data_IF_904186604227
#
_entry.id   IF_904186604227
#
_cell.length_a   1.000
_cell.length_b   1.000
_cell.length_c   1.000
_cell.angle_alpha   90.00
_cell.angle_beta   90.00
_cell.angle_gamma   90.00
#
_symmetry.space_group_name_H-M   'P 1'
#
loop_
_entity.id
_entity.type
_entity.pdbx_description
1 polymer ?
#
# COMPACT_ATOMS: atom_id res chain seq x y z
N UNK A 1 -5.09 9.70 -26.42
CA UNK A 1 -5.90 11.06 -25.74
C UNK A 1 -5.49 11.00 -24.52
N UNK A 2 -5.01 12.58 -24.39
CA UNK A 2 -4.98 12.74 -22.75
C UNK A 2 -6.15 13.85 -22.70
N UNK A 3 -7.11 13.25 -21.50
CA UNK A 3 -7.88 14.29 -21.05
C UNK A 3 -7.78 15.07 -19.94
N UNK A 4 -8.08 16.28 -19.40
CA UNK A 4 -8.33 17.43 -18.65
C UNK A 4 -8.45 16.48 -17.60
N UNK A 5 -9.34 15.55 -17.58
CA UNK A 5 -8.93 14.74 -15.89
C UNK A 5 -7.84 13.53 -15.36
N UNK A 6 -6.75 13.75 -17.15
CA UNK A 6 -6.30 13.63 -16.64
C UNK A 6 -5.24 13.48 -16.10
N UNK A 7 -5.53 14.96 -16.02
CA UNK A 7 -3.95 16.43 -15.72
C UNK A 7 -4.39 16.72 -14.30
N UNK A 8 -6.07 16.34 -13.74
CA UNK A 8 -6.41 17.31 -12.72
C UNK A 8 -7.61 16.25 -11.63
N UNK A 9 -6.08 15.34 -10.99
CA UNK A 9 -6.84 14.42 -9.87
C UNK A 9 -6.93 14.73 -8.97
N UNK A 10 -7.88 14.70 -8.01
CA UNK A 10 -8.43 14.65 -6.58
C UNK A 10 -7.76 13.59 -6.03
N UNK A 11 -6.58 14.44 -5.35
CA UNK A 11 -5.91 12.95 -4.13
C UNK A 11 -5.33 13.42 -3.39
N UNK A 12 -5.00 12.74 -2.21
CA UNK A 12 -4.34 13.30 -0.80
C UNK A 12 -2.79 13.55 -1.36
N UNK A 13 -1.98 14.71 -0.86
CA UNK A 13 -0.85 15.35 -0.82
C UNK A 13 -0.15 14.44 0.58
N UNK A 14 1.46 14.60 0.19
CA UNK A 14 2.21 15.75 -0.36
C UNK A 14 2.54 15.60 -1.62
N UNK A 15 2.31 14.20 -2.30
CA UNK A 15 2.73 13.73 -3.87
C UNK A 15 2.16 13.10 -4.19
N UNK A 16 1.98 13.23 -5.50
CA UNK A 16 0.99 12.07 -6.38
C UNK A 16 1.96 11.21 -6.53
N UNK A 17 2.99 11.14 -6.84
CA UNK A 17 3.65 9.74 -7.17
C UNK A 17 4.07 9.18 -5.99
N UNK A 18 4.08 9.48 -4.62
CA UNK A 18 4.88 9.05 -3.34
C UNK A 18 3.64 8.81 -3.05
N UNK A 19 2.46 9.21 -3.42
CA UNK A 19 1.30 9.29 -2.13
C UNK A 19 -0.11 8.60 -2.77
N UNK A 20 -0.43 8.71 -3.92
CA UNK A 20 -1.90 8.81 -5.13
C UNK A 20 -1.15 7.25 -5.56
N UNK A 21 0.03 7.23 -6.49
CA UNK A 21 0.61 5.89 -7.12
C UNK A 21 0.47 4.36 -6.19
N UNK A 22 1.29 4.75 -4.71
CA UNK A 22 1.62 3.79 -4.22
C UNK A 22 -0.08 3.29 -3.07
N UNK A 23 -0.54 4.36 -3.08
CA UNK A 23 -1.81 3.98 -2.41
C UNK A 23 -3.41 2.99 -3.37
N UNK A 24 -3.33 3.77 -4.76
CA UNK A 24 -4.09 2.85 -5.78
C UNK A 24 -3.75 1.30 -5.67
N UNK A 25 -1.66 1.67 -6.09
CA UNK A 25 -1.76 0.21 -5.88
C UNK A 25 -1.89 -0.88 -4.47
N UNK A 26 -1.68 -0.08 -3.19
CA UNK A 26 -2.08 -1.12 -2.44
C UNK A 26 -4.05 -1.79 -2.62
N UNK A 27 -5.04 -0.85 -3.12
CA UNK A 27 -6.39 -0.97 -3.01
C UNK A 27 -6.08 -1.82 -4.18
N UNK A 28 -5.72 -1.76 -5.60
CA UNK A 28 -5.64 -2.56 -6.86
C UNK A 28 -5.13 -3.90 -6.15
N UNK A 29 -4.18 -4.52 -5.50
CA UNK A 29 -3.54 -5.65 -4.89
C UNK A 29 -4.81 -6.22 -4.09
N UNK A 30 -4.88 -5.54 -2.82
CA UNK A 30 -6.06 -6.10 -2.05
C UNK A 30 -7.80 -6.51 -2.70
N UNK A 31 -8.37 -5.62 -3.30
CA UNK A 31 -9.37 -5.79 -4.22
C UNK A 31 -8.97 -7.10 -5.19
N UNK A 32 -7.51 -7.41 -6.00
CA UNK A 32 -7.41 -8.42 -6.87
C UNK A 32 -7.04 -9.77 -5.79
N UNK A 33 -6.88 -9.81 -4.81
CA UNK A 33 -6.47 -10.86 -3.50
C UNK A 33 -7.99 -11.09 -2.93
N UNK A 34 -8.90 -10.36 -2.84
CA UNK A 34 -10.26 -10.90 -2.38
C UNK A 34 -11.26 -11.21 -3.26
N UNK A 35 -11.12 -10.47 -4.82
CA UNK A 35 -11.86 -11.45 -5.97
C UNK A 35 -11.16 -12.92 -6.42
N UNK A 36 -9.73 -12.86 -6.31
CA UNK A 36 -8.93 -14.39 -6.03
C UNK A 36 -9.57 -15.38 -4.92
N UNK A 37 -10.12 -15.23 -3.96
CA UNK A 37 -10.99 -15.60 -2.62
C UNK A 37 -9.56 -16.18 -2.39
N UNK A 38 -8.03 -15.15 -1.99
CA UNK A 38 -7.03 -15.27 -0.96
C UNK A 38 -7.14 -14.98 0.00
N UNK A 39 -7.95 -13.44 0.13
CA UNK A 39 -7.83 -13.35 1.58
C UNK A 39 -7.72 -13.51 2.55
N UNK A 40 -8.77 -14.66 2.92
CA UNK A 40 -8.82 -15.40 3.95
C UNK A 40 -7.68 -16.20 4.66
N UNK A 41 -7.16 -16.49 3.51
CA UNK A 41 -5.89 -17.61 3.62
C UNK A 41 -4.85 -16.78 3.74
N UNK A 42 -4.53 -15.35 3.43
CA UNK A 42 -3.33 -14.69 4.07
C UNK A 42 -3.11 -14.19 5.54
N UNK A 43 -1.81 -14.86 5.48
CA UNK A 43 -1.68 -14.73 7.26
C UNK A 43 -0.44 -12.99 7.17
N UNK A 44 -0.08 -12.77 6.45
CA UNK A 44 0.62 -12.06 6.16
C UNK A 44 0.77 -11.07 4.93
N UNK A 45 1.19 -9.74 4.79
CA UNK A 45 1.54 -9.08 3.81
C UNK A 45 3.12 -8.35 3.50
N UNK A 46 3.45 -8.14 2.57
CA UNK A 46 5.23 -7.78 2.27
C UNK A 46 4.84 -6.60 1.35
N UNK A 47 5.15 -5.09 1.50
CA UNK A 47 5.35 -3.97 0.21
C UNK A 47 7.07 -4.13 0.26
N UNK A 48 7.19 -4.47 -0.94
CA UNK A 48 8.84 -3.86 -1.66
C UNK A 48 8.96 -2.63 -1.72
N UNK A 49 9.90 -1.46 -1.61
CA UNK A 49 10.15 -0.38 -3.07
C UNK A 49 10.99 -0.66 -3.41
N UNK A 50 11.17 0.09 -3.97
CA UNK A 50 12.55 0.29 -4.82
C UNK A 50 12.80 1.52 -5.15
N UNK A 51 14.12 2.45 -6.05
CA UNK A 51 14.43 3.16 -6.28
C UNK A 51 13.71 4.35 -5.85
N UNK A 52 13.64 5.36 -6.46
CA UNK A 52 13.13 6.77 -5.98
C UNK A 52 12.14 6.79 -4.56
N UNK A 53 10.96 5.98 -4.84
CA UNK A 53 10.25 5.68 -4.10
C UNK A 53 10.88 4.89 -2.86
N UNK A 54 11.74 3.75 -2.56
CA UNK A 54 12.22 3.70 -1.18
C UNK A 54 12.95 4.87 -0.90
N UNK A 55 13.77 5.70 -1.54
CA UNK A 55 14.63 6.51 -1.05
C UNK A 55 13.93 7.90 -0.43
N UNK A 56 12.80 8.09 -0.63
CA UNK A 56 12.31 8.99 0.05
C UNK A 56 10.85 9.06 -0.06
N UNK A 57 10.30 7.88 0.68
CA UNK A 57 9.21 7.26 0.63
C UNK A 57 8.86 7.53 2.15
N UNK A 58 9.37 7.62 3.45
CA UNK A 58 9.45 8.00 4.61
C UNK A 58 9.12 9.44 4.48
N UNK A 59 10.22 10.51 3.86
CA UNK A 59 9.42 11.77 4.27
C UNK A 59 8.17 12.22 3.37
N UNK A 60 7.74 11.01 2.07
CA UNK A 60 6.30 11.61 1.61
C UNK A 60 5.39 11.24 1.84
N UNK A 61 5.11 9.91 2.88
CA UNK A 61 3.94 9.38 3.59
C UNK A 61 3.95 7.96 3.13
N UNK A 62 4.80 7.58 1.82
CA UNK A 62 4.51 6.43 0.80
C UNK A 62 3.96 5.22 1.66
N UNK A 63 4.94 4.76 2.91
CA UNK A 63 4.37 4.12 3.41
C UNK A 63 2.89 4.00 4.27
N UNK A 64 2.17 5.20 4.93
CA UNK A 64 0.93 5.52 5.28
C UNK A 64 0.06 4.99 3.93
N UNK A 65 0.46 5.71 2.81
CA UNK A 65 -0.29 5.53 1.83
C UNK A 65 -0.33 4.04 0.99
N UNK A 66 0.32 3.23 1.14
CA UNK A 66 0.23 1.81 1.09
C UNK A 66 -0.54 1.09 2.30
N UNK A 67 -0.22 1.29 3.68
CA UNK A 67 -0.86 0.97 4.62
C UNK A 67 -2.78 1.02 4.11
N UNK A 68 -2.96 2.64 4.16
CA UNK A 68 -4.54 3.24 3.59
C UNK A 68 -5.18 2.40 2.54
N UNK A 69 -4.42 2.25 1.33
CA UNK A 69 -4.59 1.48 0.58
C UNK A 69 -4.59 -0.35 0.54
N UNK A 70 -3.90 -0.95 1.35
CA UNK A 70 -3.96 -2.03 1.69
C UNK A 70 -5.62 -2.44 2.52
N UNK A 71 -5.65 -1.39 3.69
CA UNK A 71 -7.01 -0.91 4.56
C UNK A 71 -8.17 -1.08 3.21
N UNK A 72 -8.00 -0.57 2.18
CA UNK A 72 -9.34 -0.77 1.70
C UNK A 72 -9.73 0.87 0.75
N UNK A 73 -8.65 1.88 1.56
CA UNK A 73 -8.99 3.20 1.12
C UNK A 73 -9.10 3.42 -0.54
N UNK A 74 -9.25 4.45 -1.26
CA UNK A 74 -9.23 4.85 -2.46
C UNK A 74 -8.69 6.36 -2.08
N UNK A 75 -7.46 7.03 -2.89
CA UNK A 75 -6.98 8.19 -2.91
C UNK A 75 -8.42 9.65 -2.85
N UNK A 76 -9.43 9.29 -3.45
CA UNK A 76 -10.14 10.24 -3.70
C UNK A 76 -11.62 10.01 -2.85
N UNK A 77 -11.41 9.09 -1.83
CA UNK A 77 -12.38 8.82 -0.62
C UNK A 77 -11.79 8.92 0.76
N UNK A 78 -10.59 8.66 0.81
CA UNK A 78 -9.94 8.44 1.93
C UNK A 78 -10.62 9.86 3.18
N UNK A 79 -10.43 9.39 4.55
CA UNK A 79 -11.05 10.25 5.58
C UNK A 79 -9.50 10.52 5.85
N UNK A 80 -9.41 11.70 5.51
CA UNK A 80 -7.98 12.09 5.98
C UNK A 80 -7.29 12.36 7.04
N UNK A 81 -8.59 12.80 7.97
CA UNK A 81 -8.71 12.98 9.78
C UNK A 81 -8.93 11.68 10.55
N UNK A 82 -9.04 10.57 10.00
CA UNK A 82 -8.80 9.22 10.24
C UNK A 82 -7.47 8.67 10.36
N UNK A 83 -6.05 8.92 9.27
CA UNK A 83 -5.35 8.91 9.05
C UNK A 83 -4.56 8.14 9.74
N UNK A 84 -4.26 9.54 10.96
CA UNK A 84 -3.22 9.45 12.04
C UNK A 84 -3.12 8.11 12.64
N UNK A 85 -4.69 8.47 13.17
CA UNK A 85 -5.10 7.37 14.24
C UNK A 85 -4.72 5.39 13.88
N UNK A 86 -5.69 5.38 12.71
CA UNK A 86 -5.51 4.69 12.46
C UNK A 86 -4.15 3.97 11.85
N UNK A 87 -2.85 4.76 11.60
CA UNK A 87 -1.77 4.33 11.02
C UNK A 87 -0.91 3.97 12.57
N UNK A 88 -1.52 4.44 13.73
CA UNK A 88 -1.02 4.52 15.39
C UNK A 88 -1.48 3.07 15.58
N UNK A 89 -2.73 2.59 15.24
CA UNK A 89 -3.59 1.56 15.78
C UNK A 89 -2.28 0.10 14.86
N UNK A 90 -2.59 0.25 13.93
CA UNK A 90 -1.44 -0.74 12.91
C UNK A 90 0.37 -0.77 13.27
N UNK A 91 0.63 0.08 13.63
CA UNK A 91 2.29 0.81 14.08
C UNK A 91 2.26 -0.33 15.57
N UNK A 92 1.36 0.11 16.24
CA UNK A 92 1.47 -0.35 17.73
C UNK A 92 0.52 -1.72 18.15
N UNK A 93 0.02 -2.22 17.34
CA UNK A 93 -1.07 -3.79 16.89
C UNK A 93 0.08 -4.67 16.41
N UNK A 94 0.62 -3.90 15.29
CA UNK A 94 1.30 -4.96 14.36
C UNK A 94 0.49 -5.53 13.55
N UNK A 95 -1.07 -5.28 13.09
CA UNK A 95 -1.61 -5.92 12.67
C UNK A 95 -2.48 -4.67 11.65
N UNK A 96 -2.59 -5.59 10.59
CA UNK A 96 -3.47 -4.45 9.51
C UNK A 96 -4.97 -5.07 8.96
N UNK A 97 -6.31 -4.17 9.73
CA UNK A 97 -7.29 -4.63 8.85
C UNK A 97 -7.19 -3.97 7.30
N UNK A 98 -7.43 -5.17 6.75
CA UNK A 98 -7.23 -4.87 5.31
C UNK A 98 -8.91 -5.31 4.40
N UNK A 99 -8.70 -4.47 3.30
CA UNK A 99 -9.87 -5.01 3.01
C UNK A 99 -11.42 -4.68 3.28
N UNK A 100 -11.21 -3.08 3.70
CA UNK A 100 -12.29 -2.51 5.05
C UNK A 100 -13.00 -3.17 5.87
N UNK A 101 -11.32 -3.80 6.49
CA UNK A 101 -11.79 -4.56 7.71
C UNK A 101 -12.09 -5.81 7.57
N UNK A 102 -12.57 -7.05 6.49
CA UNK A 102 -13.12 -7.99 5.77
C UNK A 102 -11.67 -8.91 6.70
N UNK A 103 -10.90 -8.82 6.92
CA UNK A 103 -9.77 -9.75 7.45
C UNK A 103 -8.24 -8.78 8.12
N UNK A 104 -7.79 -9.36 8.64
CA UNK A 104 -6.64 -9.01 9.60
C UNK A 104 -5.71 -9.58 9.17
N UNK A 105 -4.39 -9.13 9.24
CA UNK A 105 -3.68 -9.64 8.75
C UNK A 105 -2.55 -9.00 9.66
N UNK A 106 -1.20 -10.21 9.89
CA UNK A 106 -0.18 -9.75 10.74
C UNK A 106 0.87 -8.86 9.23
N UNK A 107 1.35 -7.60 10.27
CA UNK A 107 1.86 -6.27 9.59
C UNK A 107 2.72 -5.61 10.57
N UNK A 108 3.39 -6.06 11.06
CA UNK A 108 4.76 -5.42 11.79
C UNK A 108 5.15 -4.38 10.63
N UNK A 109 5.06 -2.72 10.94
CA UNK A 109 5.60 -1.85 9.18
C UNK A 109 6.66 -2.18 9.30
N UNK A 110 8.09 -1.89 10.11
CA UNK A 110 9.60 -2.57 9.99
C UNK A 110 9.55 -3.34 9.48
N UNK A 111 9.09 -4.51 9.11
CA UNK A 111 9.50 -6.09 8.42
C UNK A 111 8.78 -6.11 7.44
N UNK A 112 7.33 -5.32 7.26
CA UNK A 112 6.33 -5.95 6.20
C UNK A 112 6.75 -4.30 4.88
N UNK A 113 6.85 -3.67 5.23
CA UNK A 113 7.54 -2.30 4.61
C UNK A 113 8.81 -2.23 4.32
N UNK A 114 9.50 -3.03 3.35
CA UNK A 114 10.93 -3.15 3.31
C UNK A 114 11.46 -1.95 2.25
N UNK A 115 12.69 -1.55 2.30
CA UNK A 115 13.08 -0.57 1.37
C UNK A 115 14.89 -0.33 0.88
N UNK A 116 14.54 -0.78 -0.80
CA UNK A 116 15.26 -1.65 -1.27
C UNK A 116 16.23 -0.41 -1.69
N UNK A 117 17.63 0.27 -2.14
CA UNK A 117 18.16 0.98 -2.96
C UNK A 117 18.21 0.93 -4.34
N UNK A 118 17.96 -0.36 -4.74
CA UNK A 118 18.41 -0.89 -6.00
C UNK A 118 17.02 -0.35 -6.78
N UNK A 119 17.07 -0.20 -8.17
CA UNK A 119 15.78 0.15 -8.63
C UNK A 119 15.34 -0.97 -10.22
N UNK A 120 14.39 -0.54 -10.21
CA UNK A 120 13.70 -2.19 -11.08
C UNK A 120 13.87 -1.51 -12.49
N UNK A 121 14.02 -2.29 -13.16
CA UNK A 121 14.63 -2.09 -14.84
C UNK A 121 13.59 -1.45 -15.68
N UNK A 122 12.11 -0.87 -15.43
CA UNK A 122 11.51 -0.61 -16.12
C UNK A 122 11.02 0.96 -15.58
N UNK A 123 11.08 1.05 -14.22
CA UNK A 123 11.22 2.28 -13.90
C UNK A 123 11.70 2.85 -12.22
N UNK A 124 12.31 4.03 -12.25
CA UNK A 124 12.62 4.37 -10.62
C UNK A 124 11.56 4.62 -9.79
N UNK A 125 10.51 4.69 -9.66
CA UNK A 125 9.19 4.31 -8.81
C UNK A 125 8.82 2.64 -8.89
N UNK A 126 9.44 1.71 -8.65
CA UNK A 126 9.16 0.21 -8.31
C UNK A 126 8.40 -0.10 -7.15
N UNK A 127 7.47 -1.06 -7.06
CA UNK A 127 7.05 -1.80 -6.03
C UNK A 127 6.44 -2.74 -6.04
N UNK A 128 6.72 -3.65 -5.17
CA UNK A 128 5.97 -5.23 -5.37
C UNK A 128 5.47 -5.27 -3.97
N UNK A 129 4.08 -5.56 -4.33
CA UNK A 129 3.00 -6.15 -3.15
C UNK A 129 2.81 -7.86 -3.05
N UNK A 130 3.04 -8.53 -1.85
CA UNK A 130 3.09 -9.91 -1.93
C UNK A 130 2.24 -10.43 -0.42
N UNK A 131 1.57 -11.64 -1.06
CA UNK A 131 0.46 -11.80 0.14
C UNK A 131 1.17 -13.54 0.10
N UNK A 132 1.00 -13.67 1.67
CA UNK A 132 1.35 -15.02 1.88
C UNK A 132 0.96 -15.65 2.92
N UNK A 133 0.61 -17.00 2.69
CA UNK A 133 0.28 -17.87 4.36
C UNK A 133 1.14 -18.66 4.59
N UNK A 134 1.82 -18.31 5.67
CA UNK A 134 3.45 -18.62 6.28
C UNK A 134 4.51 -18.56 5.17
N UNK A 135 5.12 -19.55 4.96
CA UNK A 135 5.94 -19.01 3.81
C UNK A 135 5.74 -19.52 2.48
N UNK A 136 4.33 -19.70 2.35
CA UNK A 136 3.71 -19.80 1.07
C UNK A 136 3.57 -18.23 0.29
N UNK A 137 4.11 -18.23 -1.03
CA UNK A 137 3.48 -17.26 -1.86
C UNK A 137 1.79 -17.41 -2.31
N UNK A 138 1.06 -16.66 -2.02
CA UNK A 138 -0.34 -16.60 -2.66
C UNK A 138 -0.65 -15.94 -3.44
N UNK A 139 0.11 -14.95 -3.55
CA UNK A 139 0.03 -13.40 -5.15
C UNK A 139 0.83 -12.67 -5.12
N UNK A 140 1.34 -12.23 -6.24
CA UNK A 140 2.33 -10.45 -6.20
C UNK A 140 2.01 -10.23 -7.40
#
# INVERSE_FOLDING_TARGET
MISAFDIFKIGIGPSSSHTVGPMNAGKSFIDRLESSGLLTATSHIVVDLYGSLSLTGKGHATDVAIIMGLAGNSPQDVVIDEIPAFIELVTRSGRLPVASGAHIVDFPVAKNIIFHPEMLPRHENGMRITAWKGQEELLS
#
